data_IF_079120382245
#
_entry.id   IF_079120382245
#
_cell.length_a   1.000
_cell.length_b   1.000
_cell.length_c   1.000
_cell.angle_alpha   90.00
_cell.angle_beta   90.00
_cell.angle_gamma   90.00
#
_symmetry.space_group_name_H-M   'P 1'
#
loop_
_entity.id
_entity.type
_entity.pdbx_description
1 polymer ?
#
# COMPACT_ATOMS: atom_id res chain seq x y z
N UNK A 1 -10.90 -21.45 -23.40
CA UNK A 1 -11.70 -22.27 -22.24
C UNK A 1 -12.28 -20.93 -21.62
N UNK A 2 -13.57 -21.99 -20.65
CA UNK A 2 -14.53 -21.44 -19.65
C UNK A 2 -14.11 -21.67 -18.29
N UNK A 3 -13.81 -20.33 -17.67
CA UNK A 3 -14.14 -20.23 -16.33
C UNK A 3 -14.96 -19.90 -15.76
N UNK A 4 -15.73 -20.92 -14.63
CA UNK A 4 -16.57 -21.05 -13.53
C UNK A 4 -16.43 -19.63 -12.89
N UNK A 5 -17.54 -18.68 -12.38
CA UNK A 5 -17.58 -17.64 -11.10
C UNK A 5 -17.20 -18.51 -9.77
N UNK A 6 -15.92 -17.87 -9.06
CA UNK A 6 -15.57 -18.34 -7.95
C UNK A 6 -16.30 -17.06 -7.31
N UNK A 7 -17.20 -17.13 -6.20
CA UNK A 7 -17.30 -16.57 -5.15
C UNK A 7 -16.68 -17.25 -3.73
N UNK A 8 -15.74 -16.55 -2.80
CA UNK A 8 -15.62 -16.14 -1.27
C UNK A 8 -16.39 -15.55 -0.55
N UNK A 9 -17.18 -16.02 0.74
CA UNK A 9 -18.11 -15.55 1.39
C UNK A 9 -17.69 -15.83 2.85
N UNK A 10 -18.16 -15.10 3.72
CA UNK A 10 -18.15 -15.24 5.26
C UNK A 10 -18.89 -15.79 6.11
N UNK A 11 -18.79 -16.19 7.31
CA UNK A 11 -19.82 -16.85 8.18
C UNK A 11 -21.34 -16.64 8.24
N UNK A 12 -21.50 -15.05 7.66
CA UNK A 12 -22.98 -14.63 7.42
C UNK A 12 -23.28 -14.34 6.61
N UNK A 13 -22.77 -15.41 5.27
CA UNK A 13 -23.40 -15.40 3.68
C UNK A 13 -22.76 -14.17 2.98
N UNK A 14 -21.95 -12.71 3.67
CA UNK A 14 -21.30 -11.78 2.82
C UNK A 14 -20.47 -11.97 1.92
N UNK A 15 -20.42 -11.89 0.54
CA UNK A 15 -19.28 -12.35 0.23
C UNK A 15 -18.21 -11.27 -0.02
N UNK A 16 -16.96 -11.85 0.01
CA UNK A 16 -15.54 -11.20 0.14
C UNK A 16 -14.79 -11.07 -1.30
N UNK A 17 -14.85 -11.73 -1.91
CA UNK A 17 -14.46 -12.04 -3.24
C UNK A 17 -15.02 -12.40 -4.69
N UNK A 18 -15.46 -12.13 -5.26
CA UNK A 18 -16.54 -12.59 -6.94
C UNK A 18 -15.37 -12.30 -7.65
N UNK A 19 -14.77 -13.60 -8.67
CA UNK A 19 -14.47 -13.16 -9.88
C UNK A 19 -14.93 -13.10 -11.36
N UNK A 20 -16.56 -13.68 -11.32
CA UNK A 20 -17.20 -13.54 -12.22
C UNK A 20 -16.77 -14.73 -13.22
N UNK A 21 -17.41 -14.69 -14.47
CA UNK A 21 -17.25 -16.19 -15.19
C UNK A 21 -16.74 -15.23 -16.11
N UNK A 22 -15.87 -16.22 -17.51
CA UNK A 22 -14.57 -15.67 -18.09
C UNK A 22 -14.78 -16.87 -19.63
N UNK A 23 -14.44 -16.22 -20.71
CA UNK A 23 -14.46 -17.14 -21.81
C UNK A 23 -13.26 -16.86 -22.38
N UNK A 24 -12.64 -18.16 -23.38
CA UNK A 24 -11.31 -17.18 -24.60
C UNK A 24 -10.17 -17.95 -23.97
N UNK A 25 -9.03 -16.97 -24.36
CA UNK A 25 -7.50 -17.65 -23.46
C UNK A 25 -7.72 -16.66 -21.84
N UNK A 26 -8.04 -17.54 -20.91
CA UNK A 26 -8.09 -17.09 -19.56
C UNK A 26 -7.00 -18.08 -18.73
N UNK A 27 -6.47 -17.35 -17.67
CA UNK A 27 -5.88 -18.41 -16.69
C UNK A 27 -7.03 -18.90 -16.27
N UNK A 28 -6.74 -20.02 -15.59
CA UNK A 28 -7.59 -20.73 -14.49
C UNK A 28 -7.57 -20.14 -12.99
N UNK A 29 -8.63 -20.23 -12.07
CA UNK A 29 -7.76 -20.00 -10.45
C UNK A 29 -6.81 -20.84 -10.01
N UNK A 30 -6.06 -20.69 -9.24
CA UNK A 30 -4.93 -21.11 -8.33
C UNK A 30 -6.00 -21.88 -7.51
N UNK A 31 -5.11 -22.81 -6.95
CA UNK A 31 -6.42 -23.27 -6.12
C UNK A 31 -5.95 -22.76 -4.33
N UNK A 32 -6.72 -22.80 -4.07
CA UNK A 32 -6.59 -22.37 -2.71
C UNK A 32 -7.05 -23.03 -1.43
N UNK A 33 -6.56 -23.70 -0.79
CA UNK A 33 -6.92 -24.53 0.37
C UNK A 33 -6.86 -24.45 1.92
N UNK A 34 -6.47 -23.11 1.89
CA UNK A 34 -6.75 -22.50 3.21
C UNK A 34 -6.84 -20.63 2.90
N UNK A 35 -7.85 -20.18 4.30
CA UNK A 35 -8.03 -19.01 4.15
C UNK A 35 -7.28 -18.37 5.50
N UNK A 36 -6.36 -17.54 5.91
CA UNK A 36 -5.90 -16.76 6.93
C UNK A 36 -6.61 -15.59 6.66
N UNK A 37 -6.54 -14.85 8.25
CA UNK A 37 -6.90 -13.36 8.98
C UNK A 37 -5.52 -13.04 9.35
N UNK A 38 -5.53 -11.67 9.22
CA UNK A 38 -4.79 -11.45 10.46
C UNK A 38 -5.50 -9.80 10.95
N UNK A 39 -4.97 -9.46 12.03
CA UNK A 39 -5.51 -8.06 12.27
C UNK A 39 -4.24 -6.98 12.44
N UNK A 40 -4.38 -5.53 11.71
CA UNK A 40 -2.92 -5.19 11.97
C UNK A 40 -3.51 -3.99 12.72
N UNK A 41 -2.90 -3.42 13.82
CA UNK A 41 -3.33 -2.34 14.70
C UNK A 41 -2.95 -0.96 13.93
N UNK A 42 -3.71 -0.12 14.54
CA UNK A 42 -3.61 1.49 14.00
C UNK A 42 -2.59 1.73 14.17
N UNK A 43 -2.19 2.82 13.31
CA UNK A 43 -1.11 3.13 13.46
C UNK A 43 0.35 2.74 13.67
N UNK A 44 0.15 1.00 13.20
CA UNK A 44 1.63 0.45 12.69
C UNK A 44 2.27 0.55 11.50
N UNK A 45 1.38 0.95 10.60
CA UNK A 45 2.03 1.25 9.32
C UNK A 45 1.68 2.59 8.31
N UNK A 46 2.57 3.63 8.14
CA UNK A 46 2.85 4.87 7.23
C UNK A 46 1.88 4.65 6.22
N UNK A 47 0.54 4.50 6.12
CA UNK A 47 0.08 4.71 4.70
C UNK A 47 0.07 5.36 3.39
N UNK A 48 0.43 6.47 4.28
CA UNK A 48 0.70 7.83 3.36
C UNK A 48 2.02 7.57 2.45
N UNK A 49 2.99 6.30 3.07
CA UNK A 49 4.64 6.18 2.38
C UNK A 49 4.48 4.86 2.22
N UNK A 50 3.46 4.04 2.72
CA UNK A 50 3.92 2.75 1.92
C UNK A 50 2.28 2.12 1.50
N UNK A 51 2.41 0.64 0.77
CA UNK A 51 1.05 -0.12 0.58
C UNK A 51 1.83 -1.01 1.44
N UNK A 52 0.74 -2.13 1.60
CA UNK A 52 0.83 -3.64 1.91
C UNK A 52 0.34 -4.18 0.92
N UNK A 53 1.64 -4.98 0.27
CA UNK A 53 1.21 -6.43 -0.84
C UNK A 53 1.41 -7.29 -0.84
N UNK A 54 1.44 -7.48 0.31
CA UNK A 54 0.92 -9.56 0.64
C UNK A 54 1.79 -9.69 2.20
N UNK A 55 1.45 -10.73 2.44
CA UNK A 55 1.78 -10.91 3.95
C UNK A 55 2.74 -12.15 3.93
N UNK A 56 4.16 -11.86 5.03
CA UNK A 56 4.70 -13.35 5.14
C UNK A 56 4.10 -13.85 6.06
N UNK A 57 4.08 -15.28 5.31
CA UNK A 57 3.78 -16.48 5.49
C UNK A 57 4.10 -17.15 7.01
N UNK A 58 5.43 -16.86 7.43
CA UNK A 58 6.21 -17.38 8.42
C UNK A 58 6.06 -16.32 9.83
N UNK A 59 6.49 -14.99 9.39
CA UNK A 59 6.36 -13.83 10.40
C UNK A 59 4.71 -13.46 10.66
N UNK A 60 3.76 -13.43 9.49
CA UNK A 60 2.53 -12.69 10.02
C UNK A 60 2.54 -11.36 9.83
N UNK A 61 3.95 -10.59 9.14
CA UNK A 61 4.12 -9.29 9.11
C UNK A 61 3.36 -8.97 7.77
N UNK A 62 3.04 -8.01 7.54
CA UNK A 62 2.56 -7.22 6.57
C UNK A 62 3.60 -6.60 5.50
N UNK A 63 3.59 -7.12 4.12
CA UNK A 63 5.19 -7.01 3.33
C UNK A 63 4.75 -5.72 2.47
N UNK A 64 5.39 -4.67 3.12
CA UNK A 64 5.20 -2.79 2.86
C UNK A 64 5.94 -2.73 1.30
N UNK A 65 5.44 -2.03 0.66
CA UNK A 65 6.01 -1.68 -0.70
C UNK A 65 5.89 0.37 -0.40
N UNK A 66 7.05 0.73 -1.06
CA UNK A 66 7.03 1.79 -0.70
C UNK A 66 6.21 2.54 -2.06
N UNK A 67 4.82 3.55 -1.72
CA UNK A 67 4.91 4.62 -2.80
C UNK A 67 5.79 5.60 -3.27
N UNK A 68 5.72 5.68 -4.46
CA UNK A 68 6.27 6.39 -5.27
C UNK A 68 6.18 7.89 -5.31
N UNK A 69 6.72 9.18 -4.06
CA UNK A 69 6.26 10.48 -4.34
C UNK A 69 7.00 11.13 -5.24
N UNK A 70 6.07 11.69 -6.14
CA UNK A 70 6.37 11.94 -6.98
C UNK A 70 6.33 13.93 -7.11
N UNK A 71 7.18 14.33 -6.71
CA UNK A 71 7.37 15.42 -6.11
C UNK A 71 8.03 16.25 -8.16
N UNK A 72 7.39 17.44 -8.29
CA UNK A 72 7.48 18.22 -9.52
C UNK A 72 8.81 18.57 -9.20
N UNK A 73 9.32 18.97 -10.55
CA UNK A 73 10.48 19.57 -10.41
C UNK A 73 10.78 21.17 -9.99
N UNK A 74 9.40 21.99 -9.82
CA UNK A 74 8.25 23.37 -9.92
C UNK A 74 8.57 22.82 -7.69
N UNK A 75 8.46 21.99 -7.35
CA UNK A 75 7.66 21.41 -5.73
C UNK A 75 9.36 21.31 -5.02
N UNK A 76 10.33 20.76 -5.62
CA UNK A 76 11.86 20.81 -5.47
C UNK A 76 12.46 21.91 -5.10
N UNK A 77 11.84 23.07 -6.62
CA UNK A 77 12.76 24.00 -6.53
C UNK A 77 12.17 24.91 -5.62
N UNK A 78 10.94 25.03 -5.32
CA UNK A 78 10.17 25.91 -4.09
C UNK A 78 11.08 25.24 -2.62
N UNK A 79 10.68 23.50 -2.85
CA UNK A 79 11.77 23.16 -1.09
C UNK A 79 13.22 23.92 -0.95
N UNK A 80 13.62 23.55 -2.06
CA UNK A 80 14.96 24.30 -2.18
C UNK A 80 14.93 25.61 -1.59
N UNK A 81 14.62 26.24 -2.41
CA UNK A 81 14.13 28.15 -1.82
C UNK A 81 13.65 28.29 -0.15
N UNK A 82 13.10 27.73 0.21
CA UNK A 82 12.36 27.75 1.33
C UNK A 82 13.51 27.03 2.70
N UNK A 83 14.00 26.52 2.21
CA UNK A 83 15.50 25.47 3.01
C UNK A 83 16.29 26.48 3.39
N UNK A 84 17.18 26.95 1.98
CA UNK A 84 17.93 28.46 1.94
C UNK A 84 17.90 29.59 2.60
N UNK A 85 16.33 29.98 2.75
CA UNK A 85 16.08 30.87 3.45
C UNK A 85 15.80 30.36 5.14
N UNK A 86 15.07 29.43 5.54
CA UNK A 86 15.65 29.02 6.48
C UNK A 86 16.83 29.04 7.08
N UNK A 87 17.62 28.22 6.37
CA UNK A 87 19.11 28.57 6.62
C UNK A 87 19.86 29.86 7.29
N UNK A 88 19.26 30.88 6.52
CA UNK A 88 19.87 31.78 6.89
C UNK A 88 19.44 32.93 7.34
N UNK A 89 18.19 32.38 7.65
CA UNK A 89 17.65 33.57 8.97
C UNK A 89 18.30 32.68 10.22
N UNK A 90 18.45 31.00 10.46
CA UNK A 90 18.98 30.62 11.54
C UNK A 90 20.75 31.03 11.79
N UNK A 91 21.32 31.35 10.36
CA UNK A 91 22.42 32.33 10.25
C UNK A 91 22.11 33.73 11.19
N UNK A 92 21.14 34.47 10.61
CA UNK A 92 20.81 35.53 11.28
C UNK A 92 20.57 35.80 13.15
N UNK A 93 19.74 34.95 13.38
CA UNK A 93 19.22 35.33 14.52
C UNK A 93 19.69 33.60 15.49
N UNK A 94 21.33 33.55 14.72
CA UNK A 94 22.46 33.00 15.55
C UNK A 94 22.00 31.82 16.22
N UNK A 95 21.38 30.74 15.81
CA UNK A 95 20.92 29.79 16.10
C UNK A 95 19.76 29.30 17.42
N UNK A 96 18.88 29.16 17.53
CA UNK A 96 17.77 28.51 18.20
C UNK A 96 17.46 27.22 17.96
N UNK A 97 18.41 26.45 18.45
CA UNK A 97 18.09 25.09 19.14
C UNK A 97 17.08 25.01 20.48
#
# INVERSE_FOLDING_TARGET
MNRANRIIYDQTGKILLQTGEATGDILQHDTITELHCIDVEYGSIDYTRNRIIGINIETKEPILEEIPVFISEEEKRIQELENQILLNENKKVGGIL
#
